data_IF_517830041002
#
_entry.id   IF_517830041002
#
_cell.length_a   1.000
_cell.length_b   1.000
_cell.length_c   1.000
_cell.angle_alpha   90.00
_cell.angle_beta   90.00
_cell.angle_gamma   90.00
#
_symmetry.space_group_name_H-M   'P 1'
#
loop_
_entity.id
_entity.type
_entity.pdbx_description
1 polymer ?
#
# COMPACT_ATOMS: atom_id res chain seq x y z
N UNK A 1 -9.67 20.94 8.87
CA UNK A 1 -10.00 19.64 8.26
C UNK A 1 -8.72 18.53 8.04
N UNK A 2 -8.57 19.15 6.90
CA UNK A 2 -6.73 18.12 6.35
C UNK A 2 -5.87 18.56 7.74
N UNK A 3 -5.91 19.75 7.83
CA UNK A 3 -4.83 19.97 9.19
C UNK A 3 -4.44 18.88 10.43
N UNK A 4 -5.93 18.78 11.10
CA UNK A 4 -6.27 18.11 12.30
C UNK A 4 -6.39 16.40 11.65
N UNK A 5 -6.32 15.82 10.40
CA UNK A 5 -6.39 14.90 10.24
C UNK A 5 -5.14 14.46 9.82
N UNK A 6 -4.13 15.63 9.23
CA UNK A 6 -2.81 14.77 9.58
C UNK A 6 -1.56 14.49 10.76
N UNK A 7 -2.38 15.77 11.43
CA UNK A 7 -1.90 15.82 12.80
C UNK A 7 -2.60 14.75 14.17
N UNK A 8 -3.60 14.10 13.77
CA UNK A 8 -4.36 12.64 14.59
C UNK A 8 -3.04 11.62 13.94
N UNK A 9 -3.41 11.44 12.38
CA UNK A 9 -2.47 10.16 11.94
C UNK A 9 -0.94 10.27 11.26
N UNK A 10 -0.13 11.45 11.54
CA UNK A 10 1.14 11.78 11.95
C UNK A 10 1.77 11.68 13.44
N UNK A 11 2.81 10.69 13.49
CA UNK A 11 3.46 11.24 15.21
C UNK A 11 4.72 12.20 15.12
N UNK A 12 4.10 13.72 15.33
CA UNK A 12 5.04 14.59 15.27
C UNK A 12 4.87 14.98 16.92
N UNK A 13 6.51 15.05 17.46
CA UNK A 13 7.13 15.15 18.49
C UNK A 13 5.82 16.52 19.28
N UNK A 14 5.63 17.17 20.26
CA UNK A 14 5.04 18.34 21.05
C UNK A 14 5.50 19.45 20.72
N UNK A 15 4.74 19.99 20.20
CA UNK A 15 4.93 21.51 19.54
C UNK A 15 5.73 21.73 17.75
N UNK A 16 5.42 20.44 17.16
CA UNK A 16 5.40 20.39 15.84
C UNK A 16 4.60 19.83 15.14
N UNK A 17 3.46 20.12 15.61
CA UNK A 17 2.05 20.08 15.24
C UNK A 17 1.65 20.92 13.41
N UNK A 18 1.49 20.82 12.73
CA UNK A 18 0.89 21.52 11.43
C UNK A 18 0.06 22.50 11.71
N UNK A 19 0.04 23.67 11.93
CA UNK A 19 -0.89 25.00 12.29
C UNK A 19 -1.42 25.11 10.77
N UNK A 20 -0.64 25.49 9.71
CA UNK A 20 -1.28 25.67 8.37
C UNK A 20 -0.57 25.00 7.10
N UNK A 21 -1.53 25.08 6.38
CA UNK A 21 -0.99 24.00 4.90
C UNK A 21 -1.15 25.21 3.64
N UNK A 22 -0.37 24.73 2.87
CA UNK A 22 -0.56 24.94 1.55
C UNK A 22 -0.96 23.70 0.71
N UNK A 23 -1.77 23.87 -0.39
CA UNK A 23 -1.87 22.38 -1.27
C UNK A 23 -1.18 22.90 -2.46
N UNK A 24 -0.17 22.32 -2.29
CA UNK A 24 0.63 22.18 -3.72
C UNK A 24 0.05 20.90 -5.00
N UNK A 25 0.04 20.91 -6.20
CA UNK A 25 -0.24 20.05 -7.31
C UNK A 25 0.16 18.94 -7.32
N UNK A 26 -0.84 17.79 -7.24
CA UNK A 26 -1.07 16.44 -6.72
C UNK A 26 0.41 15.67 -7.91
N UNK A 27 0.25 15.81 -9.41
CA UNK A 27 1.02 15.87 -10.34
C UNK A 27 2.09 16.20 -9.79
N UNK A 28 3.68 15.15 -9.68
CA UNK A 28 4.78 15.87 -10.44
C UNK A 28 5.42 15.28 -11.59
N UNK A 29 5.77 16.92 -11.95
CA UNK A 29 6.28 16.72 -13.45
C UNK A 29 7.53 16.05 -13.22
N UNK A 30 8.43 15.31 -13.76
CA UNK A 30 9.60 14.87 -14.19
C UNK A 30 10.47 16.20 -14.58
N UNK A 31 12.12 15.99 -14.62
CA UNK A 31 12.70 17.01 -14.99
C UNK A 31 12.90 17.10 -16.78
N UNK A 32 12.86 15.61 -17.36
CA UNK A 32 12.46 15.00 -18.24
C UNK A 32 11.92 14.60 -18.58
N UNK A 33 10.92 14.74 -20.23
CA UNK A 33 10.19 13.82 -21.02
C UNK A 33 10.12 12.47 -20.62
N UNK A 34 11.40 11.69 -20.72
CA UNK A 34 11.53 10.43 -20.61
C UNK A 34 11.42 9.43 -19.20
N UNK A 35 11.56 10.57 -18.22
CA UNK A 35 11.04 10.27 -16.80
C UNK A 35 9.34 10.14 -16.30
N UNK A 36 8.58 8.95 -15.80
CA UNK A 36 7.96 8.78 -15.40
C UNK A 36 7.23 10.02 -14.44
N UNK A 37 5.85 10.74 -14.92
CA UNK A 37 4.90 11.26 -14.29
C UNK A 37 4.20 10.65 -13.12
N UNK A 38 4.06 11.42 -11.76
CA UNK A 38 3.39 10.67 -10.99
C UNK A 38 2.32 11.55 -10.62
N UNK A 39 1.17 11.38 -10.21
CA UNK A 39 0.19 12.15 -9.28
C UNK A 39 -0.20 11.00 -7.92
N UNK A 40 -0.31 12.05 -6.58
CA UNK A 40 -0.99 11.35 -5.72
C UNK A 40 -2.20 11.90 -5.36
N UNK A 41 -2.43 11.70 -4.21
CA UNK A 41 -4.28 12.26 -4.03
C UNK A 41 -4.28 13.49 -3.19
N UNK A 42 -3.00 13.46 -2.49
CA UNK A 42 -2.91 14.50 -2.22
C UNK A 42 -2.14 15.44 -1.76
N UNK A 43 -1.70 16.26 -2.05
CA UNK A 43 0.50 16.68 -1.68
C UNK A 43 0.03 18.59 -0.90
N UNK A 44 0.82 18.80 0.22
CA UNK A 44 0.67 20.10 0.91
C UNK A 44 1.86 19.95 1.55
N UNK A 45 2.10 21.21 1.86
CA UNK A 45 3.30 21.77 2.56
C UNK A 45 2.91 22.79 3.95
N UNK A 46 3.93 22.72 5.10
CA UNK A 46 3.43 23.55 5.95
C UNK A 46 4.11 24.46 5.87
N UNK A 47 4.27 25.35 7.11
CA UNK A 47 5.09 26.95 6.85
C UNK A 47 7.05 26.65 7.09
N UNK A 48 7.31 25.61 7.49
CA UNK A 48 8.59 25.24 8.00
C UNK A 48 8.70 24.36 6.79
N UNK A 49 8.17 24.19 5.64
CA UNK A 49 8.66 23.42 4.15
C UNK A 49 8.39 22.22 4.13
N UNK A 50 8.00 21.46 5.48
CA UNK A 50 7.70 20.20 5.55
C UNK A 50 6.62 19.64 4.64
N UNK A 51 6.37 18.38 3.94
CA UNK A 51 5.59 18.13 3.22
C UNK A 51 4.90 16.77 2.89
N UNK A 52 3.36 16.93 2.71
CA UNK A 52 2.90 15.59 3.42
C UNK A 52 2.46 15.83 2.18
N UNK A 53 2.42 13.90 1.80
CA UNK A 53 1.87 13.30 0.59
C UNK A 53 0.58 12.20 1.36
N UNK A 54 -0.65 12.37 0.79
CA UNK A 54 -1.70 11.17 1.27
C UNK A 54 -2.38 10.66 0.38
N UNK A 55 -2.39 9.47 0.17
CA UNK A 55 -2.56 8.27 -0.58
C UNK A 55 -3.76 7.38 -0.07
N UNK A 56 -4.66 7.15 -0.94
CA UNK A 56 -5.89 6.21 -0.53
C UNK A 56 -5.52 5.00 -1.35
N UNK A 57 -5.79 3.72 -1.15
CA UNK A 57 -5.03 2.57 -1.57
C UNK A 57 -6.66 1.33 -1.63
N UNK A 58 -7.25 1.26 -2.19
CA UNK A 58 -8.43 0.33 -2.41
C UNK A 58 -7.44 -1.32 -2.06
N UNK A 59 -6.80 -1.52 -2.43
CA UNK A 59 -5.94 -2.59 -2.69
C UNK A 59 -5.06 -2.53 -2.83
N UNK A 60 -3.87 -3.64 -2.23
CA UNK A 60 -3.13 -3.78 -1.77
C UNK A 60 -2.06 -4.65 -2.90
N UNK A 61 -1.21 -3.99 -3.53
CA UNK A 61 0.04 -4.57 -4.61
C UNK A 61 0.95 -4.41 -3.99
N UNK A 62 1.59 -5.11 -3.91
CA UNK A 62 3.65 -5.48 -4.29
C UNK A 62 3.96 -4.35 -4.57
N UNK A 63 3.87 -3.60 -5.67
CA UNK A 63 4.41 -1.90 -6.07
C UNK A 63 4.40 -0.90 -5.13
N UNK A 64 3.05 -1.58 -4.26
CA UNK A 64 2.93 0.07 -3.35
C UNK A 64 4.05 0.86 -2.83
N UNK A 65 4.37 -0.23 -2.08
CA UNK A 65 5.60 0.03 -1.10
C UNK A 65 6.84 1.12 -1.68
N UNK A 66 6.95 0.67 -3.32
CA UNK A 66 8.10 1.27 -4.40
C UNK A 66 7.39 2.43 -4.65
N UNK A 67 6.33 2.57 -5.06
CA UNK A 67 5.17 3.93 -5.47
C UNK A 67 5.24 4.83 -4.63
N UNK A 68 4.97 4.22 -3.37
CA UNK A 68 5.16 5.09 -2.38
C UNK A 68 6.40 5.82 -1.84
N UNK A 69 7.55 5.20 -2.05
CA UNK A 69 8.59 5.45 -1.33
C UNK A 69 9.59 6.31 -3.13
N UNK A 70 9.60 5.66 -4.06
CA UNK A 70 9.70 7.13 -4.83
C UNK A 70 8.33 8.04 -5.58
N UNK A 71 7.61 8.11 -5.07
CA UNK A 71 6.71 9.74 -4.89
C UNK A 71 7.49 10.35 -3.55
N UNK A 72 7.56 9.87 -2.74
CA UNK A 72 8.46 10.74 -1.56
C UNK A 72 9.63 11.08 -1.48
N UNK A 73 10.67 10.54 -2.60
CA UNK A 73 11.95 10.24 -3.41
C UNK A 73 11.64 11.39 -4.01
N UNK A 74 10.71 11.64 -4.85
CA UNK A 74 10.86 12.56 -5.67
C UNK A 74 10.66 13.95 -5.51
N UNK A 75 9.09 14.14 -4.22
CA UNK A 75 9.46 14.97 -3.85
C UNK A 75 10.05 15.74 -2.68
N UNK A 76 10.96 14.57 -2.67
CA UNK A 76 12.37 15.17 -1.45
C UNK A 76 13.64 15.69 -2.36
N UNK A 77 13.36 15.27 -3.04
CA UNK A 77 14.57 15.92 -4.44
C UNK A 77 14.35 17.05 -5.19
N UNK A 78 13.17 17.28 -5.39
CA UNK A 78 12.24 18.35 -6.00
C UNK A 78 12.40 19.65 -5.18
N UNK A 79 12.58 19.42 -4.13
CA UNK A 79 13.21 20.46 -3.30
C UNK A 79 14.38 21.37 -3.82
N UNK A 80 15.11 20.43 -4.10
CA UNK A 80 16.92 21.14 -4.27
C UNK A 80 17.19 21.56 -5.94
N UNK A 81 17.02 23.20 -5.89
CA UNK A 81 17.70 23.07 -7.07
C UNK A 81 19.45 23.75 -7.11
N UNK A 82 19.97 23.64 -8.26
CA UNK A 82 21.14 23.66 -8.54
C UNK A 82 21.66 25.09 -7.46
N UNK A 83 22.48 24.80 -6.62
CA UNK A 83 23.26 25.09 -5.55
C UNK A 83 22.74 25.46 -4.71
N UNK A 84 22.18 24.87 -4.01
CA UNK A 84 20.97 24.54 -2.93
C UNK A 84 21.19 23.71 -1.93
N UNK A 85 21.37 24.43 -0.68
CA UNK A 85 21.92 24.04 0.60
C UNK A 85 21.16 22.68 1.02
N UNK A 86 21.59 21.66 0.76
CA UNK A 86 21.02 20.47 1.65
C UNK A 86 20.74 20.20 3.45
N UNK A 87 21.06 21.07 4.00
CA UNK A 87 20.75 21.66 5.39
C UNK A 87 19.34 22.19 5.67
N UNK A 88 18.69 22.79 4.67
CA UNK A 88 17.47 22.76 4.62
C UNK A 88 16.46 22.37 3.34
N UNK A 89 17.07 20.95 2.98
CA UNK A 89 15.61 20.28 2.88
C UNK A 89 14.95 19.62 3.90
N UNK A 90 13.44 19.96 3.85
CA UNK A 90 12.33 19.87 4.77
C UNK A 90 12.14 17.94 4.37
N UNK A 91 11.86 17.57 5.61
CA UNK A 91 11.37 15.64 5.55
C UNK A 91 9.97 15.64 4.80
N UNK A 92 9.83 14.73 4.52
CA UNK A 92 8.65 14.33 3.70
C UNK A 92 7.98 13.42 4.87
N UNK A 93 6.48 13.53 4.54
CA UNK A 93 5.45 12.65 5.53
C UNK A 93 4.57 11.94 3.94
N UNK A 94 4.64 11.02 3.89
CA UNK A 94 4.30 10.53 3.31
C UNK A 94 2.95 9.42 4.03
N UNK A 95 1.06 9.45 4.34
CA UNK A 95 0.52 8.88 4.97
C UNK A 95 0.05 8.23 3.52
N UNK A 96 0.02 6.57 3.89
CA UNK A 96 -0.84 5.96 3.00
C UNK A 96 -2.03 5.03 3.74
N UNK A 97 -3.30 5.25 3.44
CA UNK A 97 -4.29 4.63 4.14
C UNK A 97 -4.74 3.19 2.83
N UNK A 98 -4.46 2.44 2.99
CA UNK A 98 -4.61 0.97 2.94
C UNK A 98 -6.10 0.11 2.99
N UNK A 99 -6.52 -0.19 2.11
CA UNK A 99 -8.56 -0.98 2.72
C UNK A 99 -7.95 -2.09 2.23
N UNK A 100 -7.12 -2.91 2.34
CA UNK A 100 -6.55 -4.03 2.25
C UNK A 100 -5.19 -4.68 3.65
N UNK A 101 -5.14 -5.58 3.40
CA UNK A 101 -4.18 -6.12 3.98
C UNK A 101 -2.91 -6.04 3.55
N UNK A 102 -1.43 -5.24 3.62
CA UNK A 102 -0.49 -5.53 3.51
C UNK A 102 0.33 -5.89 4.05
N UNK A 103 0.45 -5.87 4.92
CA UNK A 103 1.61 -6.14 5.87
C UNK A 103 1.21 -7.70 7.17
N UNK A 104 2.12 -8.33 7.34
CA UNK A 104 2.02 -9.38 8.64
C UNK A 104 1.29 -9.06 9.62
N UNK A 105 0.27 -10.29 10.55
CA UNK A 105 0.33 -9.93 11.90
C UNK A 105 -1.17 -8.67 12.08
N UNK A 106 -1.37 -8.32 13.29
CA UNK A 106 -2.36 -7.67 13.58
C UNK A 106 -2.22 -5.89 13.69
N UNK A 107 -0.83 -5.82 13.72
CA UNK A 107 -0.99 -4.09 13.71
C UNK A 107 -1.63 -3.63 12.61
N UNK A 108 -1.64 -2.41 12.64
CA UNK A 108 -2.85 -1.53 11.55
C UNK A 108 -2.03 -0.13 11.38
N UNK A 109 -1.00 0.19 12.65
CA UNK A 109 -0.13 1.42 11.97
C UNK A 109 1.05 1.08 11.54
N UNK A 110 1.58 1.23 10.73
CA UNK A 110 2.97 0.76 10.13
C UNK A 110 3.91 2.32 10.21
N UNK A 111 5.16 2.85 10.90
CA UNK A 111 5.93 3.82 10.28
C UNK A 111 7.50 3.31 9.70
N UNK A 112 7.39 3.60 8.70
CA UNK A 112 9.06 3.37 8.20
C UNK A 112 10.16 5.06 8.35
N UNK A 113 11.48 4.69 8.17
CA UNK A 113 12.20 6.03 8.38
C UNK A 113 13.62 5.12 7.86
N UNK A 114 14.37 5.91 7.66
CA UNK A 114 15.60 5.87 6.86
C UNK A 114 16.35 5.85 8.49
N UNK A 115 16.58 4.43 8.87
CA UNK A 115 17.51 4.18 10.10
C UNK A 115 18.88 3.25 10.23
N UNK A 116 19.79 3.25 10.95
CA UNK A 116 20.84 2.65 11.26
C UNK A 116 20.46 1.40 11.35
N UNK A 117 20.84 0.06 10.34
CA UNK A 117 20.65 -0.91 10.38
C UNK A 117 20.33 -1.76 12.35
N UNK A 118 21.59 -1.26 12.70
CA UNK A 118 22.35 -2.23 14.04
C UNK A 118 21.69 -1.20 15.19
N UNK A 119 21.16 -0.01 14.69
CA UNK A 119 21.33 0.99 16.00
C UNK A 119 20.22 1.54 15.19
N UNK A 120 18.65 0.87 15.66
CA UNK A 120 17.48 1.74 15.01
C UNK A 120 16.92 3.23 15.47
N UNK A 121 17.98 3.92 16.28
CA UNK A 121 17.60 4.90 17.45
C UNK A 121 18.38 5.98 16.24
N UNK A 122 19.34 5.56 15.69
CA UNK A 122 20.04 6.39 14.73
C UNK A 122 19.28 6.64 13.52
N UNK A 123 18.79 7.73 13.44
CA UNK A 123 17.54 7.84 12.46
C UNK A 123 18.37 9.40 11.20
N UNK A 124 18.45 8.95 10.05
CA UNK A 124 18.50 9.93 9.14
C UNK A 124 17.21 10.93 8.63
N UNK A 125 17.04 11.98 9.60
CA UNK A 125 16.07 12.62 9.05
C UNK A 125 15.48 12.90 7.69
N UNK A 126 14.33 12.65 6.87
CA UNK A 126 13.95 13.49 5.74
C UNK A 126 12.71 12.24 5.01
N UNK A 127 12.32 11.28 5.70
CA UNK A 127 11.27 10.34 5.09
C UNK A 127 10.80 9.52 6.32
N UNK A 128 9.17 10.09 6.35
CA UNK A 128 8.65 9.19 7.38
C UNK A 128 7.41 8.93 6.38
N UNK A 129 7.80 7.03 5.98
CA UNK A 129 6.65 6.35 5.15
C UNK A 129 5.73 5.69 6.32
N UNK A 130 4.10 6.43 6.52
CA UNK A 130 3.17 5.64 7.20
C UNK A 130 2.28 4.71 6.58
N UNK A 131 1.74 3.94 7.30
CA UNK A 131 0.66 2.67 6.50
C UNK A 131 -0.01 2.66 7.26
N UNK A 132 -1.37 2.33 7.17
CA UNK A 132 -2.32 2.26 7.97
C UNK A 132 -3.48 1.65 7.17
N UNK A 133 -3.43 0.32 7.71
CA UNK A 133 -3.98 -0.98 7.15
C UNK A 133 -5.68 -0.46 8.01
N UNK A 134 -6.69 0.09 7.15
CA UNK A 134 -7.82 0.39 7.42
C UNK A 134 -8.79 -0.88 7.99
N UNK A 135 -8.36 -2.28 7.34
CA UNK A 135 -9.26 -3.27 7.84
C UNK A 135 -9.37 -4.06 8.66
N UNK A 136 -7.75 -3.59 9.41
CA UNK A 136 -7.27 -4.01 10.47
C UNK A 136 -7.57 -3.26 12.16
N UNK A 137 -7.82 -1.99 11.63
CA UNK A 137 -8.42 -1.07 12.71
C UNK A 137 -10.04 -1.94 13.17
N UNK A 138 -9.84 -1.48 14.55
CA UNK A 138 -11.42 -1.75 15.40
C UNK A 138 -11.25 -1.14 16.49
N UNK A 139 -12.52 -0.54 16.63
CA UNK A 139 -12.79 -0.17 17.73
C UNK A 139 -12.38 -0.50 19.63
N UNK A 140 -11.59 -1.41 19.42
CA UNK A 140 -10.75 -2.19 19.87
C UNK A 140 -9.93 -2.23 20.58
N UNK A 141 -8.97 -2.07 19.43
CA UNK A 141 -7.36 -1.88 19.09
C UNK A 141 -7.42 0.11 19.29
N UNK A 142 -8.21 0.89 19.60
CA UNK A 142 -8.05 1.98 19.88
C UNK A 142 -6.33 2.35 20.32
N UNK A 143 -5.94 3.58 20.05
CA UNK A 143 -4.85 4.26 20.11
C UNK A 143 -4.76 5.18 21.26
N UNK A 144 -4.05 5.68 21.99
CA UNK A 144 -4.03 6.59 22.98
C UNK A 144 -4.89 7.94 22.43
N UNK A 145 -4.64 8.39 21.22
CA UNK A 145 -5.17 9.33 20.44
C UNK A 145 -6.15 9.65 20.30
N UNK A 146 -7.01 9.76 20.82
CA UNK A 146 -8.10 9.83 20.48
C UNK A 146 -9.02 10.65 19.16
N UNK A 147 -8.32 11.82 18.47
CA UNK A 147 -8.64 12.00 17.48
C UNK A 147 -8.05 10.84 16.02
N UNK A 148 -7.20 10.44 16.45
CA UNK A 148 -6.36 8.91 15.61
C UNK A 148 -8.05 7.98 15.41
N UNK A 149 -8.48 7.75 16.59
CA UNK A 149 -9.49 6.74 16.54
C UNK A 149 -10.98 7.32 16.11
N UNK A 150 -11.14 8.71 16.00
CA UNK A 150 -12.17 9.15 15.52
C UNK A 150 -12.01 9.69 14.08
N UNK A 151 -10.65 9.72 13.54
CA UNK A 151 -10.85 10.09 11.84
C UNK A 151 -10.76 8.48 11.64
N UNK A 152 -10.05 7.37 11.88
CA UNK A 152 -10.25 5.89 11.31
C UNK A 152 -11.31 5.74 11.66
N UNK A 153 -12.45 5.73 12.47
CA UNK A 153 -13.74 5.86 12.56
C UNK A 153 -14.77 5.97 11.33
N UNK A 154 -14.26 7.49 11.49
CA UNK A 154 -14.93 7.97 9.91
C UNK A 154 -14.38 7.05 8.86
N UNK A 155 -13.41 6.79 8.80
CA UNK A 155 -13.14 6.30 7.20
C UNK A 155 -13.48 5.20 7.28
N UNK A 156 -13.66 4.39 8.26
CA UNK A 156 -13.96 2.92 8.14
C UNK A 156 -15.86 2.46 8.47
N UNK A 157 -16.23 3.33 9.01
CA UNK A 157 -17.72 3.24 9.91
C UNK A 157 -18.86 3.89 8.94
N UNK A 158 -18.22 5.08 8.67
CA UNK A 158 -19.11 5.67 8.21
C UNK A 158 -19.27 5.84 6.49
N UNK A 159 -20.43 5.30 5.76
CA UNK A 159 -20.42 4.87 4.30
C UNK A 159 -22.49 5.13 3.72
N UNK A 160 -22.65 4.86 2.42
CA UNK A 160 -23.88 5.38 2.26
C UNK A 160 -24.98 4.97 2.88
N UNK A 161 -24.86 3.63 3.64
CA UNK A 161 -25.85 3.10 4.18
C UNK A 161 -26.15 3.58 6.14
N UNK A 162 -25.10 4.84 6.38
CA UNK A 162 -25.19 4.94 7.73
C UNK A 162 -25.99 6.02 7.84
N UNK A 163 -27.17 5.13 8.82
CA UNK A 163 -28.44 6.38 9.28
C UNK A 163 -27.57 6.85 10.62
N UNK A 164 -27.34 6.29 11.36
CA UNK A 164 -26.72 7.27 12.57
C UNK A 164 -25.34 7.07 12.90
N UNK A 165 -24.64 8.45 13.39
CA UNK A 165 -23.49 8.73 13.60
C UNK A 165 -23.55 8.64 15.11
N UNK A 166 -22.20 7.98 15.66
CA UNK A 166 -21.80 8.18 17.12
C UNK A 166 -22.01 9.52 17.57
N UNK A 167 -21.86 9.72 18.58
CA UNK A 167 -22.05 10.98 19.38
C UNK A 167 -20.98 11.18 19.40
N UNK A 168 -19.64 10.62 19.72
CA UNK A 168 -18.12 11.19 19.80
C UNK A 168 -17.95 11.50 18.27
N UNK A 169 -18.37 11.02 17.47
CA UNK A 169 -18.11 11.85 16.07
C UNK A 169 -18.69 13.35 15.76
N UNK A 170 -19.66 13.14 16.24
CA UNK A 170 -20.38 14.36 16.40
C UNK A 170 -20.12 15.90 17.19
N UNK A 171 -19.57 15.56 18.13
CA UNK A 171 -19.09 16.45 19.24
C UNK A 171 -17.71 17.01 18.48
N UNK A 172 -16.73 16.27 17.85
CA UNK A 172 -15.61 16.89 17.15
C UNK A 172 -15.83 17.74 16.18
N UNK A 173 -15.81 18.88 16.04
CA UNK A 173 -16.02 19.74 14.99
C UNK A 173 -15.71 19.47 13.83
N UNK A 174 -14.10 18.89 13.75
CA UNK A 174 -13.30 18.22 12.39
C UNK A 174 -13.87 17.36 11.98
N UNK A 175 -14.81 16.46 12.45
CA UNK A 175 -15.08 14.97 12.20
C UNK A 175 -16.87 15.25 11.54
N UNK A 176 -17.60 16.45 12.21
CA UNK A 176 -18.85 16.95 11.70
C UNK A 176 -18.52 17.74 10.46
N UNK A 177 -17.63 18.72 10.27
CA UNK A 177 -17.20 18.83 9.30
C UNK A 177 -16.99 18.06 7.98
N UNK A 178 -16.30 16.54 8.35
CA UNK A 178 -15.72 16.28 7.22
C UNK A 178 -17.78 15.39 6.85
N UNK A 179 -18.27 15.02 8.07
CA UNK A 179 -19.31 14.11 7.70
C UNK A 179 -20.27 15.32 6.88
N UNK A 180 -20.40 16.10 7.18
CA UNK A 180 -20.91 17.65 6.26
C UNK A 180 -20.89 16.93 4.63
N UNK A 181 -19.30 17.32 4.48
CA UNK A 181 -18.91 17.00 3.24
C UNK A 181 -19.38 16.13 2.52
N UNK A 182 -19.36 14.90 3.27
CA UNK A 182 -19.87 13.12 2.84
C UNK A 182 -21.47 12.91 2.68
N UNK A 183 -22.17 13.98 2.79
CA UNK A 183 -23.30 13.73 3.36
C UNK A 183 -23.95 13.81 1.63
N UNK A 184 -24.99 13.00 1.22
CA UNK A 184 -25.21 12.54 0.01
C UNK A 184 -26.20 14.33 -0.82
N UNK A 185 -26.51 14.55 0.12
CA UNK A 185 -27.43 15.71 -0.38
C UNK A 185 -26.48 17.07 -0.70
N UNK A 186 -24.88 17.17 -0.62
CA UNK A 186 -24.36 18.08 -0.98
C UNK A 186 -23.93 17.91 -1.99
N UNK A 187 -23.77 16.73 -3.03
CA UNK A 187 -23.26 16.73 -4.20
C UNK A 187 -23.98 17.20 -5.29
N UNK A 188 -23.35 17.45 -6.32
CA UNK A 188 -24.02 17.74 -7.90
C UNK A 188 -24.48 16.53 -7.97
N UNK A 189 -25.47 16.46 -9.25
CA UNK A 189 -25.73 15.01 -9.80
C UNK A 189 -24.48 15.12 -11.05
N UNK A 190 -23.55 16.06 -11.26
CA UNK A 190 -22.12 16.09 -11.83
C UNK A 190 -21.08 15.04 -11.66
N UNK A 191 -21.16 15.74 -9.77
CA UNK A 191 -20.17 15.19 -8.72
C UNK A 191 -20.66 13.64 -8.81
N UNK A 192 -21.77 13.24 -8.07
CA UNK A 192 -22.66 12.15 -8.47
C UNK A 192 -22.03 11.13 -9.48
N UNK A 193 -22.36 11.23 -10.94
CA UNK A 193 -21.67 11.01 -12.00
C UNK A 193 -20.47 10.65 -12.12
N UNK A 194 -19.51 11.72 -11.35
CA UNK A 194 -18.06 11.22 -11.37
C UNK A 194 -17.98 10.58 -10.16
N UNK A 195 -18.43 10.40 -9.13
CA UNK A 195 -18.10 9.41 -8.26
C UNK A 195 -18.48 7.86 -8.47
N UNK A 196 -19.76 7.85 -8.88
CA UNK A 196 -19.83 6.67 -9.77
C UNK A 196 -18.92 6.22 -10.95
N UNK A 197 -18.91 6.82 -11.46
CA UNK A 197 -17.67 6.44 -12.59
C UNK A 197 -16.09 5.60 -12.19
N UNK A 198 -15.69 6.75 -11.10
CA UNK A 198 -14.50 6.43 -10.05
C UNK A 198 -14.72 5.16 -9.70
N UNK A 199 -15.93 4.43 -9.06
CA UNK A 199 -16.30 3.45 -8.13
C UNK A 199 -15.91 2.33 -9.47
N UNK A 200 -17.07 2.61 -10.29
CA UNK A 200 -16.73 1.44 -12.07
C UNK A 200 -15.45 1.13 -12.07
N UNK A 201 -14.57 2.19 -12.17
CA UNK A 201 -12.77 1.66 -12.61
C UNK A 201 -12.36 1.04 -11.44
N UNK A 202 -12.28 1.64 -10.35
CA UNK A 202 -11.53 0.85 -9.53
C UNK A 202 -12.60 -0.74 -9.60
N UNK A 203 -13.86 -1.15 -9.15
CA UNK A 203 -13.94 -2.20 -9.26
C UNK A 203 -13.87 -3.61 -10.79
N UNK A 204 -13.93 -2.76 -12.07
CA UNK A 204 -13.22 -2.81 -13.24
C UNK A 204 -11.65 -3.16 -12.83
N UNK A 205 -10.79 -2.48 -12.55
CA UNK A 205 -9.57 -2.57 -11.91
C UNK A 205 -9.31 -4.18 -11.26
N UNK A 206 -10.14 -3.88 -10.05
CA UNK A 206 -9.97 -5.12 -9.06
C UNK A 206 -10.55 -6.17 -9.41
N UNK A 207 -11.65 -6.56 -10.27
CA UNK A 207 -11.73 -7.50 -11.47
C UNK A 207 -10.72 -8.33 -12.12
N UNK A 208 -10.33 -7.33 -12.44
CA UNK A 208 -9.18 -7.41 -14.23
C UNK A 208 -7.66 -8.36 -12.96
N UNK A 209 -7.73 -7.62 -11.63
CA UNK A 209 -6.42 -7.83 -11.13
C UNK A 209 -6.77 -9.44 -10.19
N UNK A 210 -8.09 -9.55 -9.74
CA UNK A 210 -8.42 -10.51 -8.97
C UNK A 210 -8.27 -11.85 -10.22
N UNK A 211 -8.90 -11.76 -11.32
CA UNK A 211 -8.58 -12.57 -12.62
C UNK A 211 -7.38 -12.76 -12.80
N UNK A 212 -6.71 -12.41 -13.26
CA UNK A 212 -4.73 -12.19 -13.26
C UNK A 212 -4.13 -13.36 -12.02
N UNK A 213 -5.03 -12.45 -10.93
CA UNK A 213 -4.25 -13.18 -9.80
C UNK A 213 -4.37 -14.93 -9.98
N UNK A 214 -6.03 -14.87 -10.14
CA UNK A 214 -6.38 -16.23 -9.89
C UNK A 214 -5.86 -17.51 -11.04
N UNK A 215 -6.04 -16.76 -12.70
CA UNK A 215 -5.39 -17.45 -13.58
C UNK A 215 -4.28 -18.15 -13.51
N UNK A 216 -2.79 -16.88 -12.73
CA UNK A 216 -1.83 -16.62 -12.65
C UNK A 216 -1.66 -18.14 -11.06
N UNK A 217 -2.46 -17.99 -10.74
CA UNK A 217 -2.36 -19.64 -9.02
C UNK A 217 -2.50 -20.37 -10.13
N UNK A 218 -3.61 -20.70 -11.02
CA UNK A 218 -4.04 -21.98 -11.22
C UNK A 218 -3.14 -22.47 -12.28
N UNK A 219 -1.94 -21.89 -12.78
CA UNK A 219 -1.30 -21.91 -13.98
C UNK A 219 0.11 -22.55 -13.07
N UNK A 220 0.54 -21.70 -12.31
CA UNK A 220 1.58 -22.20 -11.25
C UNK A 220 1.25 -23.35 -10.59
N UNK A 221 0.35 -23.80 -10.10
CA UNK A 221 0.13 -25.06 -9.20
C UNK A 221 -0.08 -26.07 -10.87
N UNK A 222 -0.41 -25.71 -11.46
CA UNK A 222 -0.39 -26.83 -13.05
C UNK A 222 0.85 -26.98 -12.83
N UNK A 223 1.62 -26.07 -13.42
CA UNK A 223 3.37 -25.94 -13.62
C UNK A 223 4.12 -27.01 -13.13
N UNK A 224 3.77 -26.55 -11.43
CA UNK A 224 4.14 -27.43 -10.44
C UNK A 224 4.00 -28.96 -9.82
N UNK A 225 2.62 -29.08 -10.09
CA UNK A 225 2.44 -30.58 -10.59
C UNK A 225 3.32 -30.80 -11.20
N UNK A 226 3.02 -30.75 -12.77
CA UNK A 226 3.44 -31.12 -13.63
C UNK A 226 5.03 -31.37 -13.52
N UNK A 227 5.74 -30.63 -12.96
CA UNK A 227 7.26 -31.05 -12.81
C UNK A 227 7.55 -31.72 -11.34
N UNK A 228 6.99 -31.60 -10.49
CA UNK A 228 6.95 -32.37 -9.35
C UNK A 228 6.76 -33.71 -9.40
N UNK A 229 5.71 -34.36 -10.75
CA UNK A 229 5.23 -35.29 -10.78
C UNK A 229 6.56 -36.32 -11.57
N UNK A 230 6.97 -35.20 -12.17
CA UNK A 230 8.26 -35.10 -13.38
C UNK A 230 9.46 -35.71 -12.72
N UNK A 231 10.28 -34.76 -11.77
CA UNK A 231 10.79 -34.83 -10.90
C UNK A 231 10.75 -36.16 -10.05
N UNK A 232 9.84 -36.51 -9.39
CA UNK A 232 9.19 -38.12 -8.83
C UNK A 232 9.46 -39.38 -9.34
N UNK A 233 9.16 -39.06 -10.79
CA UNK A 233 8.96 -40.36 -11.80
C UNK A 233 11.04 -40.08 -12.15
N UNK A 234 11.67 -39.39 -12.18
CA UNK A 234 13.29 -39.32 -12.60
C UNK A 234 13.67 -40.10 -11.33
N UNK A 235 13.20 -39.86 -10.07
CA UNK A 235 13.69 -39.86 -8.66
C UNK A 235 13.66 -41.62 -8.38
N UNK A 236 11.87 -41.64 -8.49
CA UNK A 236 11.79 -43.38 -8.92
C UNK A 236 12.49 -44.26 -9.95
N UNK A 237 12.80 -43.49 -10.51
CA UNK A 237 13.64 -44.22 -11.84
C UNK A 237 14.86 -44.87 -11.50
N UNK A 238 15.92 -43.34 -10.86
CA UNK A 238 17.01 -43.25 -10.56
C UNK A 238 17.33 -44.66 -9.28
N UNK A 239 16.44 -44.64 -8.27
CA UNK A 239 16.59 -45.31 -7.58
C UNK A 239 16.47 -47.00 -8.33
N UNK A 240 15.25 -47.62 -9.12
CA UNK A 240 14.85 -48.83 -9.54
C UNK A 240 16.76 -48.83 -9.99
N UNK A 241 17.20 -48.29 -10.69
CA UNK A 241 18.60 -48.51 -11.78
C UNK A 241 19.72 -48.58 -10.35
N UNK A 242 19.73 -48.00 -9.69
CA UNK A 242 20.41 -48.63 -8.02
C UNK A 242 20.54 -49.69 -7.57
N UNK A 243 19.01 -50.21 -7.90
CA UNK A 243 18.67 -51.32 -7.19
C UNK A 243 18.76 -52.73 -7.75
N UNK A 244 19.50 -52.19 -9.46
CA UNK A 244 19.98 -52.96 -10.58
C UNK A 244 18.63 -53.78 -11.21
N UNK A 245 17.31 -53.07 -11.30
CA UNK A 245 16.49 -53.67 -12.69
C UNK A 245 16.72 -53.26 -13.82
N UNK A 246 16.24 -54.16 -14.53
CA UNK A 246 16.74 -53.71 -15.82
C UNK A 246 15.88 -52.13 -16.55
N UNK A 247 16.54 -51.64 -17.61
CA UNK A 247 16.15 -50.38 -18.19
C UNK A 247 14.93 -50.54 -18.99
N UNK A 248 14.98 -51.58 -19.52
CA UNK A 248 13.14 -51.84 -19.99
C UNK A 248 12.22 -51.90 -19.21
N UNK A 249 12.63 -52.39 -18.24
CA UNK A 249 11.41 -53.05 -17.08
C UNK A 249 11.66 -51.10 -16.71
N UNK A 250 11.89 -50.66 -16.46
CA UNK A 250 12.30 -49.26 -15.67
C UNK A 250 11.13 -48.15 -16.74
N UNK A 251 11.67 -48.23 -17.59
CA UNK A 251 10.96 -47.64 -18.95
C UNK A 251 9.47 -47.76 -19.01
N UNK A 252 9.16 -48.98 -18.83
CA UNK A 252 7.76 -49.56 -18.82
C UNK A 252 7.31 -49.39 -17.67
N UNK A 253 7.51 -49.05 -16.27
CA UNK A 253 6.90 -48.90 -15.29
C UNK A 253 6.72 -47.63 -14.84
N UNK A 254 7.89 -46.94 -15.38
CA UNK A 254 7.56 -44.90 -15.64
C UNK A 254 7.43 -44.25 -16.45
N UNK A 255 7.24 -44.70 -17.85
CA UNK A 255 7.04 -44.37 -18.92
C UNK A 255 8.74 -43.19 -19.63
N UNK A 256 9.53 -43.66 -18.97
CA UNK A 256 10.51 -42.44 -19.06
C UNK A 256 11.56 -43.57 -20.26
N UNK A 257 11.73 -42.45 -21.51
CA UNK A 257 12.60 -42.93 -22.58
C UNK A 257 13.88 -44.00 -21.86
N UNK A 258 14.38 -45.04 -22.35
CA UNK A 258 15.52 -46.15 -22.09
C UNK A 258 16.49 -44.99 -21.87
N UNK A 259 16.84 -43.86 -23.21
CA UNK A 259 18.04 -42.62 -23.09
C UNK A 259 18.47 -41.71 -21.73
N UNK A 260 16.83 -41.58 -21.35
CA UNK A 260 16.78 -40.63 -20.56
C UNK A 260 17.29 -41.44 -19.09
N UNK A 261 17.07 -42.97 -18.77
CA UNK A 261 17.07 -43.52 -17.82
C UNK A 261 18.29 -44.31 -17.68
N UNK A 262 19.17 -44.33 -18.93
CA UNK A 262 20.78 -44.29 -19.01
C UNK A 262 21.66 -42.90 -18.36
N UNK A 263 21.17 -42.06 -18.44
CA UNK A 263 21.82 -40.57 -17.97
C UNK A 263 21.29 -40.64 -16.66
N UNK A 264 20.33 -40.93 -16.07
CA UNK A 264 20.25 -40.97 -14.33
C UNK A 264 21.46 -41.78 -13.29
#
# INVERSE_FOLDING_TARGET
MVTSFLNALIPFKEGEEIKELEYLQPEMFPDTPLRKNTIVDVRCKDSNGRQFIVEMQMYWTSEFKQRVLFNASKAYVSQAAKGFDYNKLAPIYSLNLVNDNAFDGRKFYHQFQVAEKDKPDNVIEGFELIFIELTKFTPQNKSDKKMMDLWLRFLTEVNESTTEVPQEMLDSPEIRKALKIVEHGAYTEEQLSAYDRFYDIIATEHTLLSGTFRSGVEKGRAEGRAEGEAIGIQKTAKKMKDEGIDVKTISKLTDLPIEEIEKL
#
